data_IF_630678171435
#
_entry.id   IF_630678171435
#
_cell.length_a   1.000
_cell.length_b   1.000
_cell.length_c   1.000
_cell.angle_alpha   90.00
_cell.angle_beta   90.00
_cell.angle_gamma   90.00
#
_symmetry.space_group_name_H-M   'P 1'
#
loop_
_entity.id
_entity.type
_entity.pdbx_description
1 polymer ?
#
# COMPACT_ATOMS: atom_id res chain seq x y z
N UNK A 1 -21.42 -22.66 2.75
CA UNK A 1 -20.21 -22.01 3.71
C UNK A 1 -19.34 -22.85 2.89
N UNK A 2 -18.06 -22.72 2.01
CA UNK A 2 -17.31 -23.88 0.92
C UNK A 2 -16.50 -24.09 2.25
N UNK A 3 -16.36 -25.53 2.53
CA UNK A 3 -15.30 -25.80 3.85
C UNK A 3 -14.16 -26.51 2.78
N UNK A 4 -12.93 -26.33 3.60
CA UNK A 4 -11.50 -26.52 2.98
C UNK A 4 -11.05 -28.04 2.24
N UNK A 5 -12.41 -28.98 2.51
CA UNK A 5 -12.72 -30.23 1.58
C UNK A 5 -12.74 -30.07 0.30
N UNK A 6 -14.46 -29.16 0.34
CA UNK A 6 -14.80 -28.67 -1.08
C UNK A 6 -13.57 -28.00 -1.61
N UNK A 7 -12.86 -26.91 -1.54
CA UNK A 7 -11.51 -26.62 -2.14
C UNK A 7 -10.53 -27.23 -2.32
N UNK A 8 -10.45 -28.21 -1.93
CA UNK A 8 -9.34 -29.34 -2.08
C UNK A 8 -9.86 -30.43 -3.01
N UNK A 9 -11.06 -30.59 -3.12
CA UNK A 9 -11.87 -31.72 -4.13
C UNK A 9 -11.95 -30.67 -5.81
N UNK A 10 -11.89 -29.08 -5.59
CA UNK A 10 -12.36 -28.80 -6.88
C UNK A 10 -10.98 -28.28 -7.65
N UNK A 11 -9.84 -27.97 -6.39
CA UNK A 11 -8.57 -27.99 -6.45
C UNK A 11 -7.95 -29.24 -7.24
N UNK A 12 -8.54 -30.30 -7.33
CA UNK A 12 -8.02 -31.86 -7.72
C UNK A 12 -8.18 -31.81 -8.95
N UNK A 13 -9.74 -31.28 -9.08
CA UNK A 13 -9.95 -31.62 -10.35
C UNK A 13 -9.81 -30.57 -11.41
N UNK A 14 -9.96 -29.22 -11.24
CA UNK A 14 -10.08 -27.63 -12.01
C UNK A 14 -9.13 -27.09 -11.57
N UNK A 15 -7.90 -27.23 -10.77
CA UNK A 15 -6.70 -26.17 -10.46
C UNK A 15 -6.47 -24.68 -11.20
N UNK A 16 -6.41 -25.30 -12.71
CA UNK A 16 -5.87 -23.98 -13.54
C UNK A 16 -7.48 -22.96 -13.38
N UNK A 17 -8.70 -23.78 -13.84
CA UNK A 17 -9.82 -22.83 -14.20
C UNK A 17 -10.40 -21.91 -12.89
N UNK A 18 -10.00 -22.77 -11.76
CA UNK A 18 -9.67 -21.61 -9.98
C UNK A 18 -8.76 -20.80 -10.30
N UNK A 19 -7.22 -21.02 -10.48
CA UNK A 19 -6.05 -19.78 -10.72
C UNK A 19 -7.02 -18.81 -11.37
N UNK A 20 -7.67 -19.14 -12.92
CA UNK A 20 -8.06 -17.98 -13.50
C UNK A 20 -9.05 -17.83 -13.26
N UNK A 21 -9.95 -18.11 -12.89
CA UNK A 21 -10.93 -17.74 -12.45
C UNK A 21 -10.92 -16.00 -10.65
N UNK A 22 -9.89 -16.58 -9.79
CA UNK A 22 -9.63 -16.03 -9.04
C UNK A 22 -8.92 -14.56 -9.41
N UNK A 23 -7.82 -14.73 -10.30
CA UNK A 23 -7.31 -13.57 -10.76
C UNK A 23 -7.75 -12.96 -11.39
N UNK A 24 -8.71 -13.54 -12.75
CA UNK A 24 -9.85 -12.56 -13.45
C UNK A 24 -10.55 -11.97 -12.48
N UNK A 25 -11.36 -12.53 -11.34
CA UNK A 25 -11.96 -11.77 -10.42
C UNK A 25 -11.44 -10.89 -9.99
N UNK A 26 -10.10 -10.92 -9.15
CA UNK A 26 -9.22 -9.76 -8.64
C UNK A 26 -9.31 -8.62 -9.69
N UNK A 27 -8.73 -8.75 -11.21
CA UNK A 27 -8.76 -7.50 -12.04
C UNK A 27 -10.31 -7.01 -11.79
N UNK A 28 -10.82 -8.06 -12.13
CA UNK A 28 -12.36 -7.39 -12.46
C UNK A 28 -12.77 -6.08 -11.14
N UNK A 29 -12.57 -6.77 -10.24
CA UNK A 29 -12.87 -5.83 -8.40
C UNK A 29 -11.58 -4.72 -8.97
N UNK A 30 -10.77 -4.64 -9.09
CA UNK A 30 -9.48 -3.59 -9.19
C UNK A 30 -10.08 -2.36 -10.23
N UNK A 31 -10.62 -3.31 -11.78
CA UNK A 31 -10.83 -2.20 -12.26
C UNK A 31 -12.45 -1.26 -12.11
N UNK A 32 -13.64 -2.19 -11.38
CA UNK A 32 -14.22 -1.26 -11.14
C UNK A 32 -13.95 -0.25 -10.05
N UNK A 33 -13.03 -0.44 -9.09
CA UNK A 33 -12.69 0.50 -8.64
C UNK A 33 -12.00 1.69 -8.81
N UNK A 34 -10.95 1.28 -9.85
CA UNK A 34 -10.76 2.57 -10.72
C UNK A 34 -11.87 3.03 -11.82
N UNK A 35 -12.40 2.51 -11.96
CA UNK A 35 -13.98 3.45 -12.74
C UNK A 35 -15.10 4.05 -11.85
N UNK A 36 -14.85 3.34 -10.59
CA UNK A 36 -15.91 4.40 -9.20
C UNK A 36 -15.07 5.77 -9.02
N UNK A 37 -13.78 5.68 -9.00
CA UNK A 37 -13.18 6.98 -8.44
C UNK A 37 -12.78 7.60 -9.49
N UNK A 38 -12.74 7.37 -10.97
CA UNK A 38 -12.45 7.75 -12.41
C UNK A 38 -13.70 8.83 -12.45
N UNK A 39 -15.42 8.34 -11.77
CA UNK A 39 -16.18 8.84 -12.31
C UNK A 39 -16.52 9.73 -11.29
N UNK A 40 -15.95 9.97 -10.03
CA UNK A 40 -15.88 10.55 -9.13
C UNK A 40 -14.79 11.87 -9.23
N UNK A 41 -14.91 12.60 -9.66
CA UNK A 41 -14.02 14.03 -10.18
C UNK A 41 -13.07 14.52 -8.85
N UNK A 42 -13.51 14.50 -7.78
CA UNK A 42 -13.39 15.15 -6.24
C UNK A 42 -12.30 14.35 -5.79
N UNK A 43 -12.02 13.08 -5.78
CA UNK A 43 -11.05 12.70 -5.02
C UNK A 43 -9.82 12.77 -5.09
N UNK A 44 -9.07 13.03 -4.11
CA UNK A 44 -7.75 14.03 -3.87
C UNK A 44 -7.13 12.76 -3.33
N UNK A 45 -7.31 11.48 -2.76
CA UNK A 45 -6.21 10.77 -2.00
C UNK A 45 -6.97 9.08 -1.68
N UNK A 46 -6.09 8.11 -1.89
CA UNK A 46 -6.88 6.79 -1.72
C UNK A 46 -6.01 6.61 -0.78
N UNK A 47 -6.44 5.69 0.63
CA UNK A 47 -5.39 5.34 1.40
C UNK A 47 -5.57 3.73 1.17
N UNK A 48 -5.16 2.98 1.51
CA UNK A 48 -4.87 1.51 1.36
C UNK A 48 -4.20 0.93 3.07
N UNK A 49 -5.08 0.29 3.35
CA UNK A 49 -4.57 -0.21 4.83
C UNK A 49 -4.61 -1.90 4.66
N UNK A 50 -4.25 -2.08 5.44
CA UNK A 50 -3.76 -3.67 5.62
C UNK A 50 -2.59 -4.45 6.11
N UNK A 51 -2.96 -5.24 7.13
CA UNK A 51 -1.60 -6.15 7.81
C UNK A 51 -0.49 -6.10 6.34
N UNK A 52 0.78 -6.37 7.38
CA UNK A 52 1.86 -6.51 6.63
C UNK A 52 1.65 -7.86 5.79
N UNK A 53 2.47 -8.01 4.37
CA UNK A 53 2.33 -9.33 3.19
C UNK A 53 0.87 -9.28 2.94
N UNK A 54 -0.47 -8.19 3.20
CA UNK A 54 -1.66 -8.28 2.91
C UNK A 54 -1.86 -8.02 1.22
N UNK A 55 -0.57 -7.90 0.27
CA UNK A 55 -0.81 -7.16 -0.99
C UNK A 55 -1.30 -5.82 -1.34
N UNK A 56 -1.13 -5.02 -0.07
CA UNK A 56 -1.44 -3.36 -0.16
C UNK A 56 -0.67 -2.80 -1.59
N UNK A 57 1.25 -3.18 -1.55
CA UNK A 57 1.88 -2.63 -2.55
C UNK A 57 1.32 -2.55 -4.11
N UNK A 58 1.23 -4.45 -4.01
CA UNK A 58 0.65 -4.87 -5.28
C UNK A 58 -0.89 -4.14 -5.54
N UNK A 59 -1.83 -4.00 -4.64
CA UNK A 59 -3.05 -3.59 -5.29
C UNK A 59 -2.43 -2.02 -5.44
N UNK A 60 -1.87 -1.35 -4.90
CA UNK A 60 -1.60 0.61 -5.07
C UNK A 60 -1.13 0.15 -6.30
N UNK A 61 -0.07 -0.69 -6.72
CA UNK A 61 0.51 -0.82 -8.68
C UNK A 61 -0.40 -0.69 -9.29
N UNK A 62 -1.55 -1.87 -9.16
CA UNK A 62 -1.98 -1.99 -10.34
C UNK A 62 -3.48 -0.92 -10.24
N UNK A 63 -4.06 -0.48 -9.11
CA UNK A 63 -4.93 0.47 -8.79
C UNK A 63 -4.11 1.97 -9.28
N UNK A 64 -3.25 2.44 -9.61
CA UNK A 64 -2.26 3.22 -9.90
C UNK A 64 -2.59 2.97 -11.88
N UNK A 65 -1.60 1.80 -12.10
CA UNK A 65 -1.86 1.53 -13.49
C UNK A 65 -3.20 1.83 -14.37
N UNK A 66 -4.27 1.18 -13.73
CA UNK A 66 -5.68 1.43 -13.93
C UNK A 66 -6.14 2.79 -14.16
N UNK A 67 -5.66 3.82 -13.29
CA UNK A 67 -6.14 4.92 -13.19
C UNK A 67 -5.68 5.90 -14.39
N UNK A 68 -4.17 5.56 -14.36
CA UNK A 68 -3.05 6.34 -15.26
C UNK A 68 -3.49 6.06 -16.66
N UNK A 69 -4.16 4.84 -16.77
CA UNK A 69 -4.85 4.11 -18.29
C UNK A 69 -6.01 5.20 -18.57
N UNK A 70 -6.70 5.45 -17.84
CA UNK A 70 -8.16 6.50 -17.74
C UNK A 70 -7.20 8.05 -17.93
N UNK A 71 -6.28 8.24 -17.79
CA UNK A 71 -5.60 9.44 -17.65
C UNK A 71 -5.44 10.12 -16.52
N UNK A 72 -5.31 9.74 -15.52
CA UNK A 72 -5.63 10.31 -14.21
C UNK A 72 -4.09 10.14 -13.25
N UNK A 73 -3.34 11.47 -13.84
CA UNK A 73 -2.17 11.53 -12.78
C UNK A 73 -2.29 10.79 -11.44
N UNK A 74 -1.33 9.69 -11.01
CA UNK A 74 -1.63 9.28 -9.93
C UNK A 74 -0.10 9.75 -9.55
N UNK A 75 0.13 9.79 -7.96
CA UNK A 75 1.34 9.36 -7.06
C UNK A 75 1.45 8.84 -6.17
N UNK A 76 1.96 7.79 -6.10
CA UNK A 76 1.86 6.52 -4.65
C UNK A 76 2.84 6.97 -3.66
N UNK A 77 2.94 7.05 -2.57
CA UNK A 77 3.21 7.56 -1.49
C UNK A 77 3.11 6.33 -0.58
N UNK A 78 4.43 5.31 -0.10
CA UNK A 78 4.58 4.58 0.79
C UNK A 78 4.59 4.95 2.51
N UNK A 79 3.90 4.78 3.45
CA UNK A 79 4.15 4.93 5.17
C UNK A 79 5.27 4.70 5.59
N UNK A 80 5.84 3.43 4.70
CA UNK A 80 7.24 3.38 5.03
C UNK A 80 7.84 4.00 5.03
N UNK A 81 8.07 4.93 3.75
CA UNK A 81 9.05 6.12 4.05
C UNK A 81 9.14 6.73 5.16
N UNK A 82 8.21 6.99 5.98
CA UNK A 82 8.20 7.69 7.16
C UNK A 82 9.06 7.66 8.53
N UNK A 83 9.11 6.02 8.33
CA UNK A 83 9.81 5.50 9.56
C UNK A 83 11.18 6.57 9.77
N UNK A 84 11.69 6.83 11.41
CA UNK A 84 12.79 6.79 11.98
C UNK A 84 13.93 5.83 12.09
N UNK A 85 15.14 6.16 12.19
CA UNK A 85 15.99 5.42 12.26
C UNK A 85 15.68 4.31 13.61
N UNK A 86 16.19 3.52 12.68
CA UNK A 86 16.30 1.65 13.40
C UNK A 86 16.63 2.28 15.40
N UNK A 87 17.97 2.77 15.25
CA UNK A 87 18.51 3.20 16.35
C UNK A 87 18.14 4.13 17.59
N UNK A 88 16.80 4.80 16.88
CA UNK A 88 16.11 5.76 17.81
C UNK A 88 14.53 4.95 18.27
N UNK A 89 14.61 4.13 17.57
CA UNK A 89 13.23 2.79 17.78
C UNK A 89 14.04 1.81 19.56
N UNK A 90 12.48 2.13 20.36
CA UNK A 90 13.24 1.34 21.76
C UNK A 90 12.75 0.00 21.52
N UNK A 91 13.46 -0.52 21.93
CA UNK A 91 13.95 -2.17 21.94
C UNK A 91 12.68 -2.53 23.28
N UNK A 92 11.94 -3.84 22.46
CA UNK A 92 11.00 -4.56 23.50
C UNK A 92 11.07 -5.23 24.32
N UNK A 93 10.22 -5.39 25.40
CA UNK A 93 11.17 -6.50 26.66
C UNK A 93 11.97 -7.75 26.02
N UNK A 94 10.98 -8.23 24.70
CA UNK A 94 11.80 -9.19 23.96
C UNK A 94 12.99 -9.19 23.18
N UNK A 95 13.64 -8.34 23.21
CA UNK A 95 14.73 -7.68 22.15
C UNK A 95 14.42 -7.39 21.09
N UNK A 96 13.15 -7.44 20.75
CA UNK A 96 13.21 -7.23 19.07
C UNK A 96 12.89 -5.41 19.00
N UNK A 97 12.35 -4.89 18.07
CA UNK A 97 12.05 -3.62 17.65
C UNK A 97 11.12 -3.66 17.62
N UNK A 98 10.29 -2.50 17.99
CA UNK A 98 8.64 -2.50 17.35
C UNK A 98 8.68 -1.86 16.08
N UNK A 99 8.69 -2.08 14.84
CA UNK A 99 8.34 -1.75 13.97
C UNK A 99 7.05 -1.32 13.32
N UNK A 100 6.42 -1.66 14.04
CA UNK A 100 4.83 -1.94 13.60
C UNK A 100 4.07 -0.92 14.44
N UNK A 101 4.61 -0.07 15.43
CA UNK A 101 4.05 0.68 16.02
C UNK A 101 3.97 2.38 15.51
N UNK A 102 2.85 3.11 16.18
CA UNK A 102 3.53 4.73 15.48
C UNK A 102 4.86 5.33 16.18
N UNK A 103 5.60 4.84 17.07
CA UNK A 103 6.56 5.48 17.18
C UNK A 103 7.94 4.55 16.63
N UNK A 104 7.42 3.73 15.64
CA UNK A 104 8.74 3.89 14.51
C UNK A 104 8.59 4.53 13.71
N UNK A 105 7.56 5.62 13.33
CA UNK A 105 7.04 6.39 12.45
C UNK A 105 6.94 7.87 12.80
N UNK A 106 7.60 8.95 12.04
CA UNK A 106 7.43 10.13 12.35
C UNK A 106 6.17 10.72 11.76
N UNK A 107 5.04 10.74 12.65
CA UNK A 107 3.67 10.98 12.39
C UNK A 107 3.71 12.28 12.26
N UNK A 108 4.52 12.78 12.65
CA UNK A 108 4.72 14.86 12.54
C UNK A 108 4.99 14.63 11.53
N UNK A 109 6.09 13.78 10.58
CA UNK A 109 6.31 14.50 9.37
C UNK A 109 5.15 14.12 7.97
N UNK A 110 4.47 12.78 8.20
CA UNK A 110 3.48 12.38 7.77
C UNK A 110 1.81 13.43 7.35
N UNK A 111 1.73 13.42 8.72
CA UNK A 111 0.83 14.48 8.87
C UNK A 111 0.66 15.86 8.08
N UNK A 112 1.68 16.46 8.54
CA UNK A 112 2.69 18.01 7.61
C UNK A 112 2.52 17.03 6.18
N UNK A 113 3.02 16.33 5.78
CA UNK A 113 3.03 15.95 4.10
C UNK A 113 1.68 15.57 3.46
N UNK A 114 0.62 14.80 4.53
CA UNK A 114 -0.67 14.83 4.21
C UNK A 114 -1.67 15.87 3.88
N UNK A 115 -1.55 16.57 5.05
CA UNK A 115 -2.05 18.16 4.93
C UNK A 115 -1.69 19.48 4.05
N UNK A 116 -0.13 19.39 3.56
CA UNK A 116 0.24 20.02 2.43
C UNK A 116 -0.37 19.70 1.37
N UNK A 117 -0.26 18.66 0.75
CA UNK A 117 -0.70 17.92 -0.27
C UNK A 117 -2.01 17.98 -1.06
N UNK A 118 -3.34 17.94 0.63
CA UNK A 118 -4.26 17.95 0.34
C UNK A 118 -4.91 19.51 -0.03
N UNK A 119 -4.10 20.79 0.86
CA UNK A 119 -3.81 22.03 0.43
C UNK A 119 -3.31 22.05 -1.31
N UNK A 120 -2.55 21.49 -1.56
CA UNK A 120 -1.64 21.27 -3.25
C UNK A 120 -0.76 22.12 -3.02
N UNK A 121 -0.21 22.11 -2.04
CA UNK A 121 1.25 22.56 -1.83
C UNK A 121 2.25 21.32 -2.76
N UNK A 122 3.60 21.81 -2.47
CA UNK A 122 4.83 20.64 -3.18
C UNK A 122 5.08 20.39 -2.26
N UNK A 123 5.11 18.95 -1.88
CA UNK A 123 6.15 18.12 -0.86
C UNK A 123 7.24 17.73 -1.42
N UNK A 124 8.29 17.31 -0.21
CA UNK A 124 9.44 16.14 -0.66
C UNK A 124 9.01 15.29 0.17
N UNK A 125 8.95 13.84 -0.65
CA UNK A 125 8.60 12.95 0.12
C UNK A 125 10.35 12.15 0.87
N UNK A 126 10.26 11.92 2.07
CA UNK A 126 11.19 10.96 2.47
C UNK A 126 11.45 9.88 1.51
N UNK A 127 12.66 8.55 2.23
CA UNK A 127 12.74 7.34 1.45
C UNK A 127 13.55 7.18 2.47
N UNK A 128 12.94 5.99 3.08
CA UNK A 128 13.55 4.87 3.72
C UNK A 128 14.32 4.04 3.66
N UNK A 129 15.92 3.48 3.81
CA UNK A 129 16.67 2.81 3.46
C UNK A 129 16.17 1.08 4.54
N UNK A 130 15.67 0.39 4.09
CA UNK A 130 15.30 -1.11 4.87
C UNK A 130 16.76 -1.67 5.11
N UNK A 131 17.66 -1.33 4.08
CA UNK A 131 18.82 -2.30 4.54
C UNK A 131 20.07 -1.53 5.37
N UNK A 132 19.87 -0.43 5.05
CA UNK A 132 20.47 0.82 6.70
C UNK A 132 20.04 0.91 7.76
N UNK A 133 18.48 0.93 7.39
CA UNK A 133 17.94 0.49 8.77
C UNK A 133 17.84 2.58 8.75
N UNK A 134 17.69 3.30 7.90
CA UNK A 134 17.75 4.87 8.03
C UNK A 134 16.75 5.61 7.14
N UNK A 135 16.59 6.31 7.23
CA UNK A 135 16.68 7.37 6.39
C UNK A 135 17.34 7.83 5.26
N UNK A 136 17.39 7.88 3.76
CA UNK A 136 18.02 7.75 2.97
C UNK A 136 18.09 9.37 2.73
N UNK A 137 19.63 10.19 2.98
CA UNK A 137 19.45 11.54 2.37
C UNK A 137 19.00 11.69 0.67
N UNK A 138 18.79 10.90 -0.11
CA UNK A 138 17.87 11.55 -1.42
C UNK A 138 16.53 11.31 -0.94
N UNK A 139 15.96 11.82 -1.63
CA UNK A 139 14.10 12.09 -1.52
C UNK A 139 13.36 11.88 -2.74
N UNK A 140 12.38 11.99 -2.99
CA UNK A 140 11.53 11.90 -3.93
C UNK A 140 10.33 13.00 -4.23
N UNK A 141 10.65 13.58 -5.20
CA UNK A 141 9.46 14.97 -5.66
C UNK A 141 8.13 14.16 -6.20
#
# INVERSE_FOLDING_TARGET
>A
MIVWSDMEALAKKHLSSLIYNSEYNFDSQVIRIADKIYAEKAVKMILIAGPSASGKTTFANLLADRLEFRGVKVHRISTDDFFIDRDKIEVLPNGLLDMDSLNAMDVKLLTFTIESLLEGNRVVIPRFDFVEGKRAGDTRE
#
